data_IF_486480383623
#
_entry.id   IF_486480383623
#
_cell.length_a   1.000
_cell.length_b   1.000
_cell.length_c   1.000
_cell.angle_alpha   90.00
_cell.angle_beta   90.00
_cell.angle_gamma   90.00
#
_symmetry.space_group_name_H-M   'P 1'
#
loop_
_entity.id
_entity.type
_entity.pdbx_description
1 polymer ?
#
# COMPACT_ATOMS: atom_id res chain seq x y z
N UNK A 1 -7.16 -2.51 -22.52
CA UNK A 1 -7.75 -2.06 -20.99
C UNK A 1 -6.46 -1.01 -20.96
N UNK A 2 -6.15 0.19 -20.87
CA UNK A 2 -5.19 1.33 -20.64
C UNK A 2 -5.13 1.46 -19.30
N UNK A 3 -4.09 0.97 -18.55
CA UNK A 3 -3.44 1.51 -17.06
C UNK A 3 -3.18 2.65 -17.29
N UNK A 4 -3.99 3.82 -17.35
CA UNK A 4 -3.55 5.26 -17.45
C UNK A 4 -2.43 5.17 -16.26
N UNK A 5 -1.16 5.02 -15.91
CA UNK A 5 -0.40 5.41 -15.09
C UNK A 5 -0.35 7.19 -14.61
N UNK A 6 -1.19 7.73 -14.24
CA UNK A 6 -1.25 9.01 -13.22
C UNK A 6 0.42 8.75 -13.46
N UNK A 7 0.83 10.45 -13.91
CA UNK A 7 2.27 10.74 -13.82
C UNK A 7 2.55 11.24 -12.79
N UNK A 8 3.14 10.06 -12.27
CA UNK A 8 4.03 10.31 -10.64
C UNK A 8 5.02 11.73 -10.76
N UNK A 9 4.60 12.51 -9.92
CA UNK A 9 5.92 13.48 -9.13
C UNK A 9 6.88 12.49 -8.61
N UNK A 10 7.96 12.45 -9.44
CA UNK A 10 8.70 11.23 -8.85
C UNK A 10 9.54 12.46 -7.81
N UNK A 11 9.43 12.13 -6.39
CA UNK A 11 10.42 12.77 -5.70
C UNK A 11 11.95 12.92 -6.15
N UNK A 12 12.66 13.97 -5.92
CA UNK A 12 14.14 13.77 -6.07
C UNK A 12 14.43 13.81 -4.67
N UNK A 13 15.99 13.33 -5.18
CA UNK A 13 16.74 13.11 -4.46
C UNK A 13 16.83 14.61 -2.90
N UNK A 14 16.98 15.60 -3.77
CA UNK A 14 17.04 16.74 -3.15
C UNK A 14 16.20 17.30 -2.19
N UNK A 15 14.60 16.86 -2.82
CA UNK A 15 13.31 17.34 -1.95
C UNK A 15 13.62 16.02 -0.85
N UNK A 16 13.95 15.38 -0.79
CA UNK A 16 14.11 14.46 0.78
C UNK A 16 15.27 15.20 1.67
N UNK A 17 15.88 15.21 0.89
CA UNK A 17 17.40 16.20 1.93
C UNK A 17 16.27 17.18 2.58
N UNK A 18 15.78 18.06 1.79
CA UNK A 18 14.72 19.32 2.36
C UNK A 18 13.70 18.85 3.26
N UNK A 19 13.54 17.66 3.51
CA UNK A 19 12.39 17.23 4.76
C UNK A 19 13.11 16.39 5.60
N UNK A 20 14.35 16.51 6.03
CA UNK A 20 14.65 15.51 7.02
C UNK A 20 14.82 16.50 8.29
N UNK A 21 14.64 15.71 9.35
CA UNK A 21 14.52 16.86 10.88
C UNK A 21 15.15 15.76 11.72
N UNK A 22 16.30 16.41 12.59
CA UNK A 22 16.42 15.87 13.45
C UNK A 22 15.86 15.59 14.53
N UNK A 23 15.86 14.57 15.53
CA UNK A 23 15.00 14.10 16.96
C UNK A 23 15.91 15.34 18.20
N UNK A 24 16.63 15.84 17.73
CA UNK A 24 17.12 17.35 18.70
C UNK A 24 15.93 18.53 18.34
N UNK A 25 16.17 18.67 17.06
CA UNK A 25 15.43 19.69 16.61
C UNK A 25 13.61 20.04 16.93
N UNK A 26 13.11 18.11 16.40
CA UNK A 26 12.06 17.95 16.76
C UNK A 26 11.28 18.29 18.28
N UNK A 27 12.20 17.61 19.07
CA UNK A 27 12.18 18.24 21.06
C UNK A 27 12.91 19.55 21.20
N UNK A 28 13.67 20.12 20.68
CA UNK A 28 13.49 21.59 20.65
C UNK A 28 12.61 22.71 19.94
N UNK A 29 11.47 22.29 19.70
CA UNK A 29 9.96 22.68 19.77
C UNK A 29 9.69 23.07 17.72
N UNK A 30 10.54 21.80 17.31
CA UNK A 30 10.85 21.97 15.82
C UNK A 30 9.55 20.84 15.23
N UNK A 31 8.60 20.46 16.45
CA UNK A 31 7.77 19.32 15.92
C UNK A 31 6.94 20.17 15.01
N UNK A 32 5.68 20.80 15.71
CA UNK A 32 5.32 21.72 14.64
C UNK A 32 5.43 22.18 13.42
N UNK A 33 6.69 22.62 12.93
CA UNK A 33 7.07 22.95 11.72
C UNK A 33 6.95 22.16 10.91
N UNK A 34 7.81 20.86 11.97
CA UNK A 34 8.29 19.46 10.43
C UNK A 34 6.57 18.98 10.20
N UNK A 35 5.78 18.82 11.26
CA UNK A 35 3.96 18.46 11.16
C UNK A 35 3.53 18.88 9.71
N UNK A 36 4.06 20.40 10.01
CA UNK A 36 3.11 21.23 9.13
C UNK A 36 3.71 21.07 7.45
N UNK A 37 5.06 20.48 7.70
CA UNK A 37 5.56 20.35 6.23
C UNK A 37 5.33 18.87 5.96
N UNK A 38 4.20 18.11 6.77
CA UNK A 38 4.00 16.66 6.15
C UNK A 38 2.55 16.71 5.16
N UNK A 39 2.86 16.82 4.02
CA UNK A 39 1.62 16.39 3.07
C UNK A 39 1.75 15.34 2.21
N UNK A 40 0.61 15.22 1.46
CA UNK A 40 0.49 13.88 0.44
C UNK A 40 1.61 13.90 -0.36
N UNK A 41 2.33 12.87 -0.68
CA UNK A 41 3.49 12.64 -1.09
C UNK A 41 4.66 13.57 -0.79
N UNK A 42 4.55 14.07 0.14
CA UNK A 42 5.68 14.89 0.87
C UNK A 42 5.75 14.36 2.46
N UNK A 43 7.10 13.21 2.61
CA UNK A 43 6.96 12.63 3.70
C UNK A 43 8.25 13.50 4.26
N UNK A 44 8.42 13.73 6.08
CA UNK A 44 9.32 14.19 6.76
C UNK A 44 10.16 12.56 7.35
N UNK A 45 11.55 12.72 7.11
CA UNK A 45 12.19 11.59 7.37
C UNK A 45 12.97 12.39 8.88
N UNK A 46 12.82 11.11 9.77
CA UNK A 46 13.28 11.65 10.97
C UNK A 46 14.45 11.66 11.10
N UNK A 47 16.08 11.88 11.75
CA UNK A 47 16.91 11.34 11.88
C UNK A 47 17.67 11.33 13.18
N UNK A 48 17.99 9.93 13.56
CA UNK A 48 18.55 9.63 14.98
C UNK A 48 20.05 9.63 15.02
N UNK A 49 20.95 10.62 15.32
CA UNK A 49 22.35 10.59 15.01
C UNK A 49 23.10 10.63 13.93
N UNK A 50 22.50 11.33 13.24
CA UNK A 50 22.42 11.56 11.37
C UNK A 50 22.05 10.09 11.00
N UNK A 51 21.21 9.68 11.35
CA UNK A 51 20.56 8.29 10.57
C UNK A 51 19.48 8.63 10.39
N UNK A 52 18.84 8.28 9.33
CA UNK A 52 17.51 7.89 9.69
C UNK A 52 16.64 7.16 9.98
N UNK A 53 15.32 6.96 11.14
CA UNK A 53 15.23 6.48 12.00
C UNK A 53 14.01 6.30 11.90
N UNK A 54 12.83 7.16 11.73
CA UNK A 54 11.92 7.41 11.10
C UNK A 54 11.50 8.14 9.83
N UNK A 55 10.29 7.65 9.60
CA UNK A 55 9.19 8.68 8.38
C UNK A 55 8.12 8.77 8.94
N UNK A 56 7.93 10.18 9.01
CA UNK A 56 6.18 10.69 8.98
C UNK A 56 5.88 10.81 7.74
N UNK A 57 4.23 10.56 7.32
CA UNK A 57 3.61 10.60 6.26
C UNK A 57 1.87 10.80 6.82
N UNK A 58 1.49 11.48 5.78
CA UNK A 58 -0.22 11.93 5.76
C UNK A 58 -1.00 10.51 5.57
N UNK A 59 -1.97 9.64 6.37
CA UNK A 59 -2.87 9.10 6.72
C UNK A 59 -3.19 8.54 5.37
N UNK A 60 -3.46 9.25 4.62
CA UNK A 60 -3.99 9.04 2.98
C UNK A 60 -2.62 8.37 2.72
N UNK A 61 -1.88 8.75 2.31
CA UNK A 61 -0.60 7.94 2.35
C UNK A 61 0.05 6.69 2.69
N UNK A 62 -0.66 6.76 3.90
CA UNK A 62 -0.47 5.68 4.86
C UNK A 62 -1.16 4.37 3.90
N UNK A 63 -2.50 4.78 3.87
CA UNK A 63 -3.01 3.64 3.72
C UNK A 63 -2.81 3.67 2.11
N UNK A 64 -2.55 4.32 0.95
CA UNK A 64 -2.49 4.21 -0.46
C UNK A 64 -1.13 3.21 -0.44
N UNK A 65 -0.05 3.59 0.18
CA UNK A 65 1.14 3.07 0.04
C UNK A 65 0.55 1.46 0.48
N UNK A 66 0.14 0.60 1.41
CA UNK A 66 -0.36 -0.29 2.02
C UNK A 66 -1.13 -0.97 0.82
N UNK A 67 -2.53 0.00 0.54
CA UNK A 67 -3.04 -0.58 -0.49
C UNK A 67 -2.40 -1.26 -1.81
N UNK A 68 -1.39 -0.46 -2.17
CA UNK A 68 -0.26 -1.13 -3.20
C UNK A 68 0.99 -2.14 -2.98
N UNK A 69 1.07 -1.90 -1.75
CA UNK A 69 1.65 -3.31 -1.62
C UNK A 69 0.58 -5.07 -1.50
N UNK A 70 -0.66 -4.48 -1.22
CA UNK A 70 -1.22 -5.76 -0.92
C UNK A 70 -1.60 -6.04 -2.89
N UNK A 71 -1.88 -4.78 -3.19
CA UNK A 71 -2.24 -5.21 -4.75
C UNK A 71 -0.97 -6.10 -5.57
N UNK A 72 0.31 -5.19 -5.41
CA UNK A 72 1.28 -6.00 -5.77
C UNK A 72 1.44 -7.40 -5.28
N UNK A 73 0.89 -7.99 -4.11
CA UNK A 73 1.23 -9.27 -3.32
C UNK A 73 0.36 -10.18 -4.87
N UNK A 74 -1.19 -9.62 -4.72
CA UNK A 74 -2.02 -10.06 -5.75
C UNK A 74 -1.61 -10.64 -6.50
N UNK A 75 -1.03 -8.88 -7.53
CA UNK A 75 -0.32 -9.25 -9.32
C UNK A 75 0.91 -10.12 -8.99
N UNK A 76 1.62 -10.47 -7.86
CA UNK A 76 2.58 -11.48 -8.00
C UNK A 76 2.35 -13.03 -8.28
N UNK A 77 0.94 -13.17 -7.30
CA UNK A 77 0.37 -14.44 -7.26
C UNK A 77 -0.59 -14.73 -8.14
N UNK A 78 -1.13 -13.80 -9.28
CA UNK A 78 -1.83 -13.84 -10.32
C UNK A 78 -1.02 -14.13 -11.61
N UNK A 79 0.49 -13.62 -11.47
CA UNK A 79 1.53 -13.55 -12.77
C UNK A 79 2.10 -15.30 -12.06
N UNK A 80 2.03 -15.66 -11.18
CA UNK A 80 2.71 -17.05 -10.51
C UNK A 80 1.38 -18.11 -11.21
N UNK A 81 0.07 -17.97 -10.91
CA UNK A 81 -0.57 -18.73 -11.37
C UNK A 81 -0.62 -18.73 -13.00
N UNK A 82 -0.74 -17.98 -13.77
CA UNK A 82 -0.13 -17.77 -15.02
C UNK A 82 0.64 -18.54 -15.70
N UNK A 83 1.80 -18.41 -15.03
CA UNK A 83 3.11 -19.31 -15.34
C UNK A 83 3.10 -21.01 -15.09
N UNK A 84 2.51 -21.55 -14.04
CA UNK A 84 2.50 -22.40 -13.37
C UNK A 84 1.10 -23.03 -14.45
N UNK A 85 0.30 -22.16 -15.16
CA UNK A 85 -1.05 -22.96 -15.69
C UNK A 85 -0.62 -24.42 -16.34
N UNK A 86 -1.59 -25.10 -15.44
CA UNK A 86 -1.55 -26.41 -16.30
C UNK A 86 -2.98 -26.44 -17.32
N UNK A 87 -3.40 -25.29 -17.65
CA UNK A 87 -4.55 -25.81 -18.37
C UNK A 87 -5.87 -26.63 -18.22
N UNK A 88 -5.60 -27.09 -16.92
CA UNK A 88 -6.46 -27.48 -15.96
C UNK A 88 -7.57 -26.75 -15.82
N UNK A 89 -8.73 -26.77 -16.79
CA UNK A 89 -10.09 -26.34 -16.16
C UNK A 89 -10.95 -27.51 -15.40
N UNK A 90 -11.26 -26.63 -14.00
CA UNK A 90 -11.72 -27.34 -13.11
C UNK A 90 -13.77 -26.77 -13.20
N UNK A 91 -14.29 -28.00 -13.23
CA UNK A 91 -15.69 -27.52 -12.64
C UNK A 91 -15.90 -27.26 -11.67
N UNK A 92 -17.35 -26.15 -10.99
CA UNK A 92 -17.84 -26.05 -9.84
C UNK A 92 -17.71 -27.50 -9.05
N UNK A 93 -18.49 -28.82 -10.16
CA UNK A 93 -18.41 -29.95 -9.25
C UNK A 93 -16.98 -30.88 -9.06
N UNK A 94 -15.98 -30.68 -9.94
CA UNK A 94 -14.53 -30.75 -9.38
C UNK A 94 -14.04 -30.09 -8.30
N UNK A 95 -14.35 -28.84 -7.57
CA UNK A 95 -13.58 -28.11 -6.94
C UNK A 95 -14.46 -28.77 -5.56
N UNK A 96 -16.12 -28.24 -5.33
CA UNK A 96 -16.66 -28.78 -4.55
C UNK A 96 -17.67 -29.94 -4.20
N UNK A 97 -17.55 -31.01 -5.25
CA UNK A 97 -18.20 -32.04 -4.94
C UNK A 97 -19.62 -32.24 -5.87
N UNK A 98 -19.87 -33.12 -6.21
CA UNK A 98 -21.13 -33.53 -6.79
C UNK A 98 -22.13 -32.89 -6.26
N UNK A 99 -21.96 -33.55 -4.78
CA UNK A 99 -22.74 -33.85 -3.61
C UNK A 99 -23.01 -32.56 -2.98
N UNK A 100 -21.92 -31.35 -3.19
CA UNK A 100 -22.02 -29.99 -2.36
C UNK A 100 -23.82 -29.49 -2.73
N UNK A 101 -23.97 -28.73 -1.57
CA UNK A 101 -25.16 -27.88 -1.29
C UNK A 101 -24.26 -27.11 -0.79
N UNK A 102 -25.16 -25.78 -1.27
CA UNK A 102 -24.68 -24.66 -0.35
C UNK A 102 -25.39 -24.81 1.04
N UNK A 103 -24.54 -24.25 1.67
CA UNK A 103 -25.43 -24.13 3.48
C UNK A 103 -26.07 -22.35 3.04
N UNK A 104 -27.19 -22.63 2.79
CA UNK A 104 -27.93 -21.20 3.04
C UNK A 104 -27.62 -20.96 4.79
N UNK A 105 -26.76 -19.74 4.87
CA UNK A 105 -26.49 -19.36 6.13
C UNK A 105 -27.18 -18.22 6.02
N UNK A 106 -28.11 -17.72 5.58
CA UNK A 106 -29.03 -16.56 5.57
C UNK A 106 -28.22 -15.26 5.27
N UNK A 107 -27.43 -15.44 4.71
CA UNK A 107 -26.78 -14.23 4.32
C UNK A 107 -27.36 -13.28 2.98
N UNK A 108 -27.93 -12.39 3.08
CA UNK A 108 -28.25 -11.70 2.43
C UNK A 108 -27.58 -10.46 2.47
N UNK A 109 -26.30 -10.27 1.05
CA UNK A 109 -26.17 -9.02 0.93
C UNK A 109 -26.79 -7.72 0.74
N UNK A 110 -26.85 -6.85 1.88
CA UNK A 110 -27.48 -5.48 1.77
C UNK A 110 -25.90 -4.67 0.57
N UNK A 111 -26.81 -4.85 -0.58
CA UNK A 111 -26.21 -3.68 -1.44
C UNK A 111 -26.39 -2.09 -1.42
N UNK A 112 -25.81 -1.28 -0.49
CA UNK A 112 -26.02 0.41 -0.51
C UNK A 112 -25.28 0.59 -2.30
#
# INVERSE_FOLDING_TARGET
MRFQISQRRNMSAASILDSMVSVTSLNHGGASKALSQVGDNHPVVVLKNNQPSAVIITPADYRRLTQAEENFALYRKAVERLRNDDSTLLTDADVFGEDYEPIDDGFEPEFE
#
